data_IF_873047358180
#
_entry.id   IF_873047358180
#
_cell.length_a   1.000
_cell.length_b   1.000
_cell.length_c   1.000
_cell.angle_alpha   90.00
_cell.angle_beta   90.00
_cell.angle_gamma   90.00
#
_symmetry.space_group_name_H-M   'P 1'
#
loop_
_entity.id
_entity.type
_entity.pdbx_description
1 polymer ?
#
# COMPACT_ATOMS: atom_id res chain seq x y z
N UNK A 1 -7.84 19.83 -7.58
CA UNK A 1 -7.05 18.77 -6.68
C UNK A 1 -7.94 17.50 -7.25
N UNK A 2 -7.21 16.66 -7.94
CA UNK A 2 -7.88 15.35 -7.87
C UNK A 2 -6.92 14.83 -6.67
N UNK A 3 -7.84 14.25 -6.02
CA UNK A 3 -7.98 12.98 -4.86
C UNK A 3 -6.74 11.69 -5.27
N UNK A 4 -5.72 11.50 -4.92
CA UNK A 4 -5.00 10.37 -5.59
C UNK A 4 -4.92 9.16 -4.50
N UNK A 5 -4.58 7.71 -5.11
CA UNK A 5 -5.37 6.98 -3.41
C UNK A 5 -4.30 5.73 -4.50
N UNK A 6 -2.46 5.92 -3.40
CA UNK A 6 -1.39 4.90 -3.98
C UNK A 6 -1.62 3.35 -3.28
N UNK A 7 -2.26 2.46 -3.54
CA UNK A 7 -2.38 1.45 -3.18
C UNK A 7 -1.94 0.45 -3.01
N UNK A 8 -0.91 0.27 -2.22
CA UNK A 8 -0.21 -1.10 -1.93
C UNK A 8 -0.48 -2.40 -1.69
N UNK A 9 -0.40 -3.34 -2.61
CA UNK A 9 -1.53 -4.62 -2.53
C UNK A 9 -0.54 -5.44 -2.37
N UNK A 10 -0.35 -6.25 -1.48
CA UNK A 10 0.57 -7.99 -1.62
C UNK A 10 -0.53 -8.88 -0.99
N UNK A 11 0.06 -10.25 -1.40
CA UNK A 11 -0.57 -11.25 -0.49
C UNK A 11 -0.36 -11.62 1.00
N UNK A 12 -1.29 -11.54 1.96
CA UNK A 12 -1.21 -11.63 3.33
C UNK A 12 0.12 -12.36 3.31
N UNK A 13 -0.07 -13.73 3.43
CA UNK A 13 1.19 -14.19 3.31
C UNK A 13 2.46 -14.07 3.34
N UNK A 14 2.78 -12.84 2.05
CA UNK A 14 3.79 -12.61 1.70
C UNK A 14 4.19 -11.31 2.57
N UNK A 15 3.30 -10.71 2.98
CA UNK A 15 3.25 -9.49 4.06
C UNK A 15 3.68 -10.17 5.65
N UNK A 16 3.33 -11.21 5.91
CA UNK A 16 3.82 -11.71 7.25
C UNK A 16 5.30 -12.64 7.08
N UNK A 17 5.53 -12.95 6.17
CA UNK A 17 6.98 -13.32 5.72
C UNK A 17 7.98 -11.97 5.81
N UNK A 18 7.26 -11.08 5.04
CA UNK A 18 8.82 -10.07 5.23
C UNK A 18 8.98 -9.34 6.56
N UNK A 19 7.37 -9.72 7.40
CA UNK A 19 7.51 -9.40 9.02
C UNK A 19 8.03 -9.86 9.75
N UNK A 20 8.28 -11.28 9.44
CA UNK A 20 9.53 -12.01 10.27
C UNK A 20 10.44 -12.03 9.93
N UNK A 21 11.14 -11.60 8.63
CA UNK A 21 12.28 -11.69 7.89
C UNK A 21 12.94 -10.19 7.86
N UNK A 22 12.22 -8.96 8.92
CA UNK A 22 12.59 -7.78 8.91
C UNK A 22 13.77 -7.62 10.00
N UNK A 23 15.17 -6.67 8.97
CA UNK A 23 15.85 -7.14 10.00
C UNK A 23 16.48 -4.90 10.51
N UNK A 24 15.59 -4.34 9.56
CA UNK A 24 15.51 -3.06 9.89
C UNK A 24 14.16 -2.48 10.36
N UNK A 25 13.63 -2.50 11.47
CA UNK A 25 12.45 -2.22 11.74
C UNK A 25 11.85 -0.71 12.35
N UNK A 26 11.89 0.34 11.55
CA UNK A 26 11.80 2.13 11.83
C UNK A 26 10.99 2.39 12.89
N UNK A 27 9.58 1.30 12.83
CA UNK A 27 8.02 1.30 13.13
C UNK A 27 7.88 0.97 15.10
N UNK A 28 9.18 0.31 15.64
CA UNK A 28 9.46 -0.14 16.98
C UNK A 28 7.96 -1.04 17.09
N UNK A 29 7.28 -1.69 15.81
CA UNK A 29 6.20 -2.42 16.00
C UNK A 29 6.61 -3.89 16.13
N UNK A 30 6.17 -4.47 17.38
CA UNK A 30 6.43 -5.89 17.26
C UNK A 30 5.49 -6.71 16.68
N UNK A 31 5.89 -8.03 16.98
CA UNK A 31 4.93 -9.32 15.61
C UNK A 31 3.51 -8.91 15.89
N UNK A 32 3.01 -8.92 17.19
CA UNK A 32 1.71 -9.06 17.81
C UNK A 32 1.16 -8.00 16.80
N UNK A 33 1.34 -6.40 17.50
CA UNK A 33 0.97 -5.35 16.75
C UNK A 33 0.77 -5.14 15.05
N UNK A 34 1.66 -5.66 14.44
CA UNK A 34 1.59 -5.87 13.04
C UNK A 34 1.23 -7.03 12.24
N UNK A 35 1.03 -8.40 13.26
CA UNK A 35 -0.23 -8.98 12.85
C UNK A 35 -1.72 -8.65 13.15
N UNK A 36 -2.05 -7.70 14.29
CA UNK A 36 -3.28 -7.43 14.33
C UNK A 36 -3.79 -6.56 13.28
N UNK A 37 -2.61 -5.25 12.90
CA UNK A 37 -3.10 -3.93 11.53
C UNK A 37 -3.27 -5.29 10.03
N UNK A 38 -2.59 -6.14 10.37
CA UNK A 38 -2.91 -7.23 9.31
C UNK A 38 -4.19 -7.46 9.08
N UNK A 39 -4.76 -7.74 10.26
CA UNK A 39 -6.41 -8.68 10.62
C UNK A 39 -6.96 -7.19 10.69
N UNK A 40 -6.66 -5.75 10.72
CA UNK A 40 -7.81 -4.91 10.79
C UNK A 40 -7.63 -4.37 9.63
N UNK A 41 -6.93 -4.66 8.41
CA UNK A 41 -6.46 -3.92 7.28
C UNK A 41 -8.12 -3.70 6.69
N UNK A 42 -9.17 -2.89 6.39
CA UNK A 42 -9.33 -2.45 5.54
C UNK A 42 -9.63 -2.31 4.01
N UNK A 43 -10.26 -2.75 2.89
CA UNK A 43 -9.89 -2.45 1.74
C UNK A 43 -10.61 -1.21 1.49
N UNK A 44 -10.08 -0.80 0.04
CA UNK A 44 -10.47 0.78 0.06
C UNK A 44 -11.82 0.55 -0.41
N UNK A 45 -12.67 1.31 0.25
CA UNK A 45 -14.33 1.64 -0.27
C UNK A 45 -14.99 2.03 -1.29
N UNK A 46 -15.91 1.42 -2.01
CA UNK A 46 -16.63 1.56 -3.31
C UNK A 46 -16.37 3.75 -3.31
N UNK A 47 -16.77 4.13 -2.31
CA UNK A 47 -17.07 5.45 -2.40
C UNK A 47 -15.80 6.05 -2.55
N UNK A 48 -14.22 5.75 -2.06
CA UNK A 48 -12.76 6.52 -1.63
C UNK A 48 -12.22 5.97 -3.35
N UNK A 49 -13.00 4.71 -3.82
CA UNK A 49 -12.92 4.60 -5.52
C UNK A 49 -13.49 5.53 -6.33
N UNK A 50 -14.06 5.69 -6.04
CA UNK A 50 -15.32 7.38 -7.23
C UNK A 50 -14.82 8.96 -6.89
N UNK A 51 -14.15 8.89 -5.71
CA UNK A 51 -13.28 10.00 -5.32
C UNK A 51 -12.21 10.00 -5.48
N UNK A 52 -11.54 9.16 -6.22
CA UNK A 52 -9.67 9.40 -6.00
C UNK A 52 -9.22 8.47 -7.33
N UNK A 53 -8.47 8.81 -7.82
CA UNK A 53 -7.56 8.09 -9.12
C UNK A 53 -6.98 7.38 -7.85
N UNK A 54 -7.17 5.99 -8.19
CA UNK A 54 -6.41 4.58 -7.64
C UNK A 54 -5.24 4.11 -8.35
N UNK A 55 -4.01 4.25 -7.81
CA UNK A 55 -2.62 3.27 -8.88
C UNK A 55 -2.43 1.83 -7.90
N UNK A 56 -2.73 1.40 -8.27
CA UNK A 56 -2.40 -0.07 -7.40
C UNK A 56 -0.89 -0.41 -7.65
N UNK A 57 -0.19 -0.53 -6.39
CA UNK A 57 1.48 -1.22 -6.60
C UNK A 57 1.20 -2.35 -6.00
N UNK A 58 2.25 -3.08 -6.37
CA UNK A 58 2.64 -5.02 -6.14
C UNK A 58 3.78 -4.72 -4.97
N UNK A 59 3.94 -6.12 -5.03
CA UNK A 59 4.97 -6.68 -4.05
C UNK A 59 6.28 -6.27 -3.97
N UNK A 60 6.60 -5.70 -5.39
CA UNK A 60 8.08 -5.34 -5.82
C UNK A 60 8.40 -4.01 -5.85
N UNK A 61 7.47 -3.30 -5.49
CA UNK A 61 7.69 -1.74 -5.33
C UNK A 61 7.28 -0.84 -7.02
N UNK A 62 6.89 0.14 -6.53
CA UNK A 62 6.62 1.13 -7.80
C UNK A 62 7.35 0.86 -9.19
N UNK A 63 6.69 0.80 -10.26
CA UNK A 63 7.45 0.38 -11.62
C UNK A 63 7.71 1.93 -11.91
N UNK A 64 8.38 2.09 -13.13
CA UNK A 64 8.90 3.52 -13.73
C UNK A 64 7.20 4.21 -14.26
N UNK A 65 6.81 3.09 -14.70
CA UNK A 65 5.55 3.29 -15.44
C UNK A 65 4.13 4.20 -14.50
N UNK A 66 4.05 3.20 -13.16
CA UNK A 66 3.46 3.39 -12.05
C UNK A 66 3.62 5.12 -11.89
N UNK A 67 5.30 5.28 -11.21
CA UNK A 67 5.65 6.49 -10.98
C UNK A 67 5.59 7.91 -11.98
N UNK A 68 5.29 7.33 -13.26
CA UNK A 68 4.69 8.08 -14.90
C UNK A 68 3.53 8.50 -14.13
N UNK A 69 2.69 7.44 -14.44
CA UNK A 69 0.73 7.39 -14.03
C UNK A 69 0.81 8.96 -12.72
N UNK A 70 1.42 8.05 -12.07
CA UNK A 70 1.18 9.82 -10.39
C UNK A 70 1.40 10.95 -10.80
N UNK A 71 2.72 11.05 -11.61
CA UNK A 71 3.07 12.38 -12.52
C UNK A 71 2.07 13.03 -12.89
N UNK A 72 1.72 12.23 -14.15
CA UNK A 72 0.64 12.53 -14.74
C UNK A 72 -0.39 13.26 -14.36
N UNK A 73 -1.01 12.72 -12.99
CA UNK A 73 -2.40 12.55 -12.32
C UNK A 73 -2.38 13.81 -11.31
N UNK A 74 -1.01 14.18 -11.05
CA UNK A 74 -0.50 15.17 -10.22
C UNK A 74 -0.56 16.87 -10.94
N UNK A 75 -0.38 16.82 -12.31
CA UNK A 75 0.58 17.37 -13.24
C UNK A 75 -1.59 18.02 -13.33
N UNK A 76 -2.26 17.60 -13.31
CA UNK A 76 -3.90 17.72 -13.87
C UNK A 76 -4.63 17.96 -12.71
#
# INVERSE_FOLDING_TARGET
>A
CSKIIIHCEVPTAELRKRIVEREDDPSEANLEVLEQQLQSRQPISAVEKKLARTVTVGGTGISTDQVQQVRDLLAN
#
